data_IF_838200863298
#
_entry.id   IF_838200863298
#
_cell.length_a   1.000
_cell.length_b   1.000
_cell.length_c   1.000
_cell.angle_alpha   90.00
_cell.angle_beta   90.00
_cell.angle_gamma   90.00
#
_symmetry.space_group_name_H-M   'P 1'
#
loop_
_entity.id
_entity.type
_entity.pdbx_description
1 polymer ?
#
# COMPACT_ATOMS: atom_id res chain seq x y z
N UNK A 1 -3.30 -7.95 10.22
CA UNK A 1 -2.75 -9.76 10.18
C UNK A 1 -3.93 -10.42 9.44
N UNK A 2 -5.24 -9.81 9.22
CA UNK A 2 -6.21 -10.28 8.06
C UNK A 2 -5.47 -9.98 7.24
N UNK A 3 -4.72 -8.99 6.32
CA UNK A 3 -3.92 -8.86 5.27
C UNK A 3 -3.26 -10.34 4.79
N UNK A 4 -2.53 -10.72 6.25
CA UNK A 4 -1.39 -11.92 6.11
C UNK A 4 -2.20 -12.88 5.43
N UNK A 5 -3.35 -13.17 6.34
CA UNK A 5 -3.95 -14.47 6.37
C UNK A 5 -4.30 -14.74 4.71
N UNK A 6 -5.09 -13.56 4.43
CA UNK A 6 -5.89 -13.75 2.55
C UNK A 6 -5.08 -13.62 2.03
N UNK A 7 -3.64 -13.00 1.48
CA UNK A 7 -3.19 -12.99 0.69
C UNK A 7 -2.00 -14.28 0.67
N UNK A 8 -1.61 -15.35 1.57
CA UNK A 8 -0.61 -16.06 1.90
C UNK A 8 -1.14 -17.49 1.49
N UNK A 9 -0.77 -18.13 0.68
CA UNK A 9 -1.00 -19.67 0.48
C UNK A 9 -0.19 -20.27 1.49
N UNK A 10 -1.37 -21.32 1.78
CA UNK A 10 -1.27 -22.65 2.67
C UNK A 10 -0.14 -23.36 1.56
N UNK A 11 1.40 -23.83 2.61
CA UNK A 11 2.38 -24.50 1.58
C UNK A 11 3.54 -23.80 1.15
N UNK A 12 3.07 -22.25 1.41
CA UNK A 12 4.35 -20.92 0.95
C UNK A 12 5.44 -21.34 2.07
N UNK A 13 6.95 -20.68 2.05
CA UNK A 13 7.91 -20.27 2.71
C UNK A 13 7.24 -20.08 3.90
N UNK A 14 7.47 -20.61 5.12
CA UNK A 14 7.16 -19.65 6.12
C UNK A 14 7.82 -18.79 7.15
N UNK A 15 9.03 -18.84 6.95
CA UNK A 15 10.51 -18.20 7.13
C UNK A 15 9.91 -17.04 6.56
N UNK A 16 9.69 -16.43 5.68
CA UNK A 16 10.06 -15.17 4.76
C UNK A 16 9.21 -14.28 5.42
N UNK A 17 7.82 -15.07 5.37
CA UNK A 17 6.30 -14.58 6.25
C UNK A 17 6.94 -14.02 8.15
N UNK A 18 7.14 -14.97 8.29
CA UNK A 18 7.39 -14.71 10.01
C UNK A 18 8.45 -13.70 10.11
N UNK A 19 8.82 -13.34 8.88
CA UNK A 19 10.38 -11.98 8.88
C UNK A 19 9.59 -10.87 8.39
N UNK A 20 8.60 -11.17 7.78
CA UNK A 20 7.42 -10.13 7.31
C UNK A 20 7.11 -9.46 8.32
N UNK A 21 6.28 -9.97 9.47
CA UNK A 21 5.64 -10.11 10.69
C UNK A 21 6.48 -9.38 11.81
N UNK A 22 7.43 -10.33 11.94
CA UNK A 22 8.34 -9.67 12.97
C UNK A 22 8.81 -8.13 12.45
N UNK A 23 8.81 -7.87 11.10
CA UNK A 23 9.38 -6.46 10.71
C UNK A 23 8.15 -5.82 11.31
N UNK A 24 6.76 -6.29 10.95
CA UNK A 24 5.62 -5.24 11.34
C UNK A 24 5.85 -5.14 12.43
N UNK A 25 6.11 -5.50 13.71
CA UNK A 25 6.00 -5.66 15.11
C UNK A 25 7.07 -4.45 15.17
N UNK A 26 8.04 -4.80 14.32
CA UNK A 26 9.60 -3.73 15.13
C UNK A 26 8.50 -1.99 14.07
N UNK A 27 8.29 -1.88 13.42
CA UNK A 27 8.25 -0.59 12.80
C UNK A 27 7.08 0.04 13.68
N UNK A 28 6.40 -1.05 14.12
CA UNK A 28 5.19 0.14 15.19
C UNK A 28 5.52 0.67 15.96
N UNK A 29 6.67 0.54 16.91
CA UNK A 29 7.45 1.14 17.74
C UNK A 29 8.12 2.86 17.29
N UNK A 30 8.35 2.63 16.22
CA UNK A 30 9.24 3.85 15.78
C UNK A 30 8.20 5.35 15.74
N UNK A 31 9.01 6.43 15.58
CA UNK A 31 8.00 7.49 15.47
C UNK A 31 7.22 7.74 14.09
N UNK A 32 7.82 6.93 12.27
CA UNK A 32 7.63 7.37 11.27
C UNK A 32 6.77 5.74 10.79
N UNK A 33 5.86 5.44 11.83
CA UNK A 33 5.58 3.98 12.02
C UNK A 33 4.83 4.18 10.46
N UNK A 34 3.77 5.14 10.10
CA UNK A 34 3.07 5.08 9.55
C UNK A 34 3.14 5.29 8.26
N UNK A 35 3.96 5.66 7.60
CA UNK A 35 5.40 5.55 6.37
C UNK A 35 5.81 4.62 6.03
N UNK A 36 6.11 3.89 6.99
CA UNK A 36 7.09 2.83 7.29
C UNK A 36 6.12 1.42 7.43
N UNK A 37 4.78 1.77 7.65
CA UNK A 37 3.45 0.48 7.31
C UNK A 37 3.42 0.65 5.93
N UNK A 38 2.99 1.74 5.11
CA UNK A 38 2.65 1.78 3.78
C UNK A 38 3.79 0.69 3.07
N UNK A 39 5.20 1.43 3.62
CA UNK A 39 6.01 0.44 2.80
C UNK A 39 6.12 -0.93 2.75
N UNK A 40 5.67 -1.37 4.28
CA UNK A 40 5.95 -2.25 4.48
C UNK A 40 4.78 -3.48 3.76
N UNK A 41 3.65 -2.70 3.48
CA UNK A 41 2.65 -3.19 2.48
C UNK A 41 2.73 -3.50 1.43
N UNK A 42 3.80 -2.62 0.52
CA UNK A 42 4.10 -2.43 -0.23
C UNK A 42 5.59 -3.86 -0.80
N UNK A 43 6.11 -4.38 -0.03
CA UNK A 43 6.98 -5.31 0.41
C UNK A 43 6.35 -6.57 0.51
N UNK A 44 5.26 -6.71 1.03
CA UNK A 44 4.29 -7.73 1.13
C UNK A 44 3.64 -7.90 -0.38
N UNK A 45 3.53 -7.75 -0.85
CA UNK A 45 3.24 -7.70 -2.66
C UNK A 45 3.73 -8.11 -3.20
N UNK A 46 4.97 -7.61 -3.06
CA UNK A 46 5.89 -7.59 -3.94
C UNK A 46 6.34 -9.21 -3.69
N UNK A 47 6.55 -9.61 -2.08
CA UNK A 47 7.08 -11.21 -2.04
C UNK A 47 5.84 -11.85 -2.77
N UNK A 48 4.34 -11.84 -2.60
CA UNK A 48 3.25 -12.76 -3.31
C UNK A 48 3.51 -12.42 -4.30
N UNK A 49 4.24 -11.84 -5.45
CA UNK A 49 4.42 -11.93 -6.44
C UNK A 49 3.37 -10.57 -7.26
N UNK A 50 2.97 -9.45 -6.31
CA UNK A 50 1.92 -8.26 -6.82
C UNK A 50 2.59 -7.47 -6.84
N UNK A 51 3.81 -6.93 -7.56
CA UNK A 51 4.77 -5.27 -7.28
C UNK A 51 3.65 -4.65 -7.82
N UNK A 52 3.53 -3.56 -6.99
CA UNK A 52 2.71 -2.52 -7.78
C UNK A 52 3.58 -1.30 -8.62
N UNK A 53 5.04 -1.52 -8.59
CA UNK A 53 5.81 -1.18 -9.41
C UNK A 53 5.70 0.24 -10.06
N UNK A 54 5.15 1.04 -9.00
CA UNK A 54 4.86 2.49 -9.03
C UNK A 54 5.26 3.75 -10.15
N UNK A 55 6.98 3.45 -10.13
CA UNK A 55 7.76 4.01 -11.01
C UNK A 55 7.78 4.36 -12.38
N UNK A 56 7.25 2.99 -13.12
CA UNK A 56 6.55 2.19 -14.52
C UNK A 56 5.58 3.05 -14.77
N UNK A 57 4.54 2.48 -14.00
CA UNK A 57 3.36 3.00 -14.24
C UNK A 57 2.58 4.76 -13.91
N UNK A 58 3.12 5.77 -13.12
CA UNK A 58 2.77 6.56 -12.60
C UNK A 58 2.63 7.60 -13.87
N UNK A 59 1.95 8.03 -13.50
CA UNK A 59 1.66 9.60 -14.51
C UNK A 59 1.69 10.51 -13.59
N UNK A 60 1.94 12.04 -14.22
CA UNK A 60 2.24 13.10 -13.58
C UNK A 60 1.22 14.40 -14.49
N UNK A 61 0.55 15.13 -12.97
CA UNK A 61 0.17 16.41 -13.97
C UNK A 61 0.47 17.30 -13.31
N UNK A 62 0.87 18.50 -14.30
CA UNK A 62 1.34 20.00 -13.44
C UNK A 62 0.48 20.68 -12.99
N UNK A 63 0.63 21.68 -11.89
CA UNK A 63 -0.40 22.19 -11.59
C UNK A 63 0.16 23.48 -10.61
N UNK A 64 -0.12 24.45 -10.80
CA UNK A 64 0.69 25.60 -10.27
C UNK A 64 2.27 25.00 -9.99
N UNK A 65 3.30 24.98 -10.54
CA UNK A 65 4.73 24.14 -11.06
C UNK A 65 4.43 23.00 -9.79
N UNK A 66 3.75 22.60 -9.48
CA UNK A 66 4.00 21.11 -8.49
C UNK A 66 3.30 20.27 -9.91
N UNK A 67 4.05 18.99 -9.44
CA UNK A 67 4.02 17.77 -10.04
C UNK A 67 2.68 16.84 -9.18
N UNK A 68 1.77 16.45 -9.42
CA UNK A 68 0.89 15.95 -9.06
C UNK A 68 0.81 14.14 -9.66
N UNK A 69 1.53 12.85 -8.89
CA UNK A 69 0.85 12.02 -9.79
C UNK A 69 0.25 10.93 -9.39
N UNK A 70 -0.50 9.97 -10.28
CA UNK A 70 -1.47 9.65 -10.43
C UNK A 70 -1.34 8.14 -11.48
N UNK A 71 -1.92 7.29 -11.09
CA UNK A 71 -2.24 5.93 -11.47
C UNK A 71 -3.81 6.46 -12.20
N UNK A 72 -4.64 5.71 -13.25
CA UNK A 72 -5.09 5.32 -14.02
C UNK A 72 -5.85 4.03 -14.19
N UNK A 73 -6.84 4.13 -12.98
CA UNK A 73 -7.70 2.65 -12.88
C UNK A 73 -8.52 2.59 -13.56
N UNK A 74 -9.59 1.81 -14.05
CA UNK A 74 -10.89 2.13 -14.07
C UNK A 74 -11.46 3.30 -14.23
N UNK A 75 -11.49 4.22 -14.67
CA UNK A 75 -11.65 5.98 -15.34
C UNK A 75 -11.51 6.94 -13.88
N UNK A 76 -10.61 6.18 -12.88
CA UNK A 76 -10.05 7.16 -11.45
C UNK A 76 -8.84 6.98 -11.93
N UNK A 77 -8.66 8.52 -11.67
CA UNK A 77 -7.43 8.87 -10.89
C UNK A 77 -6.87 8.39 -9.83
N UNK A 78 -5.79 7.77 -9.24
CA UNK A 78 -5.76 7.43 -7.52
C UNK A 78 -4.14 8.01 -7.57
N UNK A 79 -4.22 9.10 -6.59
CA UNK A 79 -3.24 10.34 -6.17
C UNK A 79 -2.02 8.80 -5.44
N UNK A 80 -0.82 9.53 -6.19
CA UNK A 80 0.63 8.79 -5.51
C UNK A 80 0.97 9.69 -5.25
N UNK A 81 0.65 10.45 -3.42
CA UNK A 81 1.78 10.59 -2.80
C UNK A 81 3.34 10.71 -3.27
N UNK A 82 3.93 11.81 -3.57
CA UNK A 82 5.44 12.12 -3.63
C UNK A 82 6.28 10.99 -2.58
N UNK A 83 6.03 10.90 -1.51
CA UNK A 83 7.56 10.24 -0.55
C UNK A 83 7.48 8.76 -1.47
N UNK A 84 6.13 8.22 -2.00
CA UNK A 84 6.65 7.00 -2.55
C UNK A 84 7.46 6.74 -3.44
N UNK A 85 7.78 7.65 -4.64
CA UNK A 85 8.00 8.08 -5.77
C UNK A 85 9.45 8.53 -5.29
N UNK A 86 10.15 9.34 -4.05
CA UNK A 86 11.33 10.08 -3.93
C UNK A 86 11.59 9.31 -2.71
N UNK A 87 10.88 8.75 -1.89
CA UNK A 87 11.61 7.84 -1.08
C UNK A 87 11.81 8.78 0.22
N UNK A 88 11.01 9.83 0.32
CA UNK A 88 11.42 10.90 1.32
C UNK A 88 10.31 10.52 2.50
N UNK A 89 11.16 10.88 3.73
CA UNK A 89 10.60 10.66 5.02
C UNK A 89 9.82 11.59 5.99
N UNK A 90 10.02 13.03 5.49
CA UNK A 90 9.57 13.78 5.82
C UNK A 90 8.56 14.61 5.55
N UNK A 91 7.70 15.57 6.64
CA UNK A 91 6.67 16.16 5.99
C UNK A 91 5.45 15.07 5.30
N UNK A 92 5.42 13.81 5.48
CA UNK A 92 4.38 13.14 5.60
C UNK A 92 2.88 13.06 6.21
N UNK A 93 2.08 13.78 5.99
CA UNK A 93 0.39 14.05 6.32
C UNK A 93 -0.12 12.52 6.38
N UNK A 94 -1.37 12.81 7.39
CA UNK A 94 -2.17 11.68 7.52
C UNK A 94 -2.60 11.82 5.82
N UNK A 95 -3.23 12.61 4.92
CA UNK A 95 -3.57 12.60 3.77
C UNK A 95 -2.95 11.82 3.00
N UNK A 96 -1.82 11.94 2.98
CA UNK A 96 -0.47 11.19 1.98
C UNK A 96 -0.46 9.85 2.45
N UNK A 97 -1.02 8.92 3.55
CA UNK A 97 -0.71 7.70 4.28
C UNK A 97 -2.18 7.00 3.62
N UNK A 98 -3.43 8.41 3.78
CA UNK A 98 -4.95 7.65 3.61
C UNK A 98 -4.67 7.42 1.99
N UNK A 99 -4.13 8.47 0.78
CA UNK A 99 -4.30 8.27 -0.19
C UNK A 99 -3.16 7.01 -0.67
N UNK A 100 -1.85 7.29 0.03
CA UNK A 100 -1.20 5.77 0.01
C UNK A 100 -2.04 4.20 -0.27
N UNK A 101 -2.60 4.13 0.96
CA UNK A 101 -3.46 3.13 1.38
C UNK A 101 -4.51 2.73 0.59
N UNK A 102 -5.51 3.81 0.17
CA UNK A 102 -6.82 3.85 -0.50
C UNK A 102 -5.84 3.28 -2.30
N UNK A 103 -4.61 3.71 -2.82
CA UNK A 103 -4.50 3.53 -3.79
C UNK A 103 -3.68 1.60 -3.68
N UNK A 104 -3.26 1.41 -2.72
CA UNK A 104 -2.65 0.06 -2.53
C UNK A 104 -4.03 -0.73 -2.49
N UNK A 105 -5.27 -0.35 -1.66
CA UNK A 105 -6.26 -0.92 -1.81
C UNK A 105 -7.17 -1.42 -3.15
N UNK A 106 -7.29 -0.16 -3.65
CA UNK A 106 -7.70 -0.23 -5.43
C UNK A 106 -7.08 -1.59 -5.87
N UNK A 107 -5.27 -1.47 -5.75
CA UNK A 107 -4.65 -2.52 -6.73
C UNK A 107 -5.00 -3.72 -6.34
N UNK A 108 -5.13 -3.83 -5.13
CA UNK A 108 -5.44 -5.56 -4.23
C UNK A 108 -6.80 -5.77 -4.60
N UNK A 109 -7.72 -4.41 -4.51
CA UNK A 109 -8.98 -4.89 -5.29
C UNK A 109 -9.13 -6.07 -6.42
N UNK A 110 -8.76 -4.91 -7.59
CA UNK A 110 -8.64 -5.22 -9.19
C UNK A 110 -7.90 -6.60 -8.95
N UNK A 111 -6.48 -6.86 -8.80
CA UNK A 111 -5.91 -7.72 -9.29
C UNK A 111 -5.63 -9.22 -8.33
N UNK A 112 -6.58 -9.09 -7.15
CA UNK A 112 -6.19 -10.12 -5.64
C UNK A 112 -7.88 -10.27 -5.30
N UNK A 113 -8.30 -9.15 -4.66
CA UNK A 113 -9.56 -9.82 -4.11
C UNK A 113 -10.90 -9.74 -5.36
N UNK A 114 -10.88 -9.42 -6.02
CA UNK A 114 -12.32 -9.91 -7.46
C UNK A 114 -11.94 -10.80 -7.87
N UNK A 115 -10.31 -11.32 -8.50
CA UNK A 115 -10.36 -12.26 -9.23
C UNK A 115 -10.51 -13.64 -8.63
N UNK A 116 -10.29 -13.15 -7.00
CA UNK A 116 -10.13 -14.92 -6.57
C UNK A 116 -11.41 -14.81 -5.64
N UNK A 117 -12.73 -13.88 -5.62
CA UNK A 117 -13.94 -13.75 -5.09
C UNK A 117 -13.59 -13.66 -3.68
N UNK A 118 -12.82 -12.42 -3.38
CA UNK A 118 -12.20 -12.56 -1.55
C UNK A 118 -13.15 -10.89 -1.24
N UNK A 119 -14.35 -10.93 -0.09
CA UNK A 119 -14.77 -9.62 0.19
C UNK A 119 -13.66 -9.04 0.61
N UNK A 120 -13.39 -7.40 0.40
CA UNK A 120 -12.73 -6.64 1.07
C UNK A 120 -12.71 -6.24 2.14
N UNK A 121 -11.97 -6.44 3.36
CA UNK A 121 -11.52 -7.00 4.95
C UNK A 121 -12.41 -5.65 5.39
N UNK A 122 -13.53 -5.64 6.34
CA UNK A 122 -13.80 -4.36 6.98
C UNK A 122 -12.61 -3.82 8.11
N UNK A 123 -11.85 -4.89 8.96
CA UNK A 123 -10.88 -4.22 9.48
C UNK A 123 -9.90 -3.36 8.79
N UNK A 124 -9.45 -3.78 7.25
CA UNK A 124 -8.70 -3.08 6.74
C UNK A 124 -9.56 -1.19 6.48
N UNK A 125 -10.96 -1.94 6.00
CA UNK A 125 -11.44 -0.57 5.50
C UNK A 125 -11.36 1.08 7.08
N UNK A 126 -11.48 0.06 7.98
CA UNK A 126 -11.50 0.95 9.38
C UNK A 126 -10.40 1.27 9.59
N UNK A 127 -9.25 0.72 9.38
CA UNK A 127 -7.79 1.22 9.11
C UNK A 127 -7.93 2.74 8.91
N UNK A 128 -7.96 2.18 6.93
CA UNK A 128 -7.78 3.57 5.92
C UNK A 128 -8.58 4.82 6.62
N UNK A 129 -9.78 4.49 6.84
CA UNK A 129 -10.72 5.54 7.72
C UNK A 129 -9.66 6.66 8.76
N UNK A 130 -9.31 6.00 9.43
CA UNK A 130 -8.31 6.46 10.87
C UNK A 130 -8.08 7.41 9.94
N UNK A 131 -7.23 7.46 8.83
CA UNK A 131 -6.40 8.74 8.55
C UNK A 131 -6.78 9.64 7.75
N UNK A 132 -8.22 9.56 6.99
CA UNK A 132 -9.42 10.29 6.36
C UNK A 132 -9.18 11.74 6.84
#
# INVERSE_FOLDING_TARGET
LDLIKILTVDGQENSKIYNLIDKLFMLLNNNNWKSDYVFWELNLLKYIGFDLNLIDYCKYDEVENKKIYFIESASKKLIVPNFLLENIKENISDRDIYDSLNLISEYMKKNIFIPNNINFPTSRRNFINYFK
#
